data_IF_727926513802
#
_entry.id   IF_727926513802
#
_cell.length_a   1.000
_cell.length_b   1.000
_cell.length_c   1.000
_cell.angle_alpha   90.00
_cell.angle_beta   90.00
_cell.angle_gamma   90.00
#
_symmetry.space_group_name_H-M   'P 1'
#
loop_
_entity.id
_entity.type
_entity.pdbx_description
1 polymer ?
#
# COMPACT_ATOMS: atom_id res chain seq x y z
N UNK A 1 -5.51 7.11 12.99
CA UNK A 1 -5.30 6.63 11.64
C UNK A 1 -4.23 7.11 10.71
N UNK A 2 -3.78 6.26 10.82
CA UNK A 2 -2.35 6.23 9.92
C UNK A 2 -2.64 6.92 8.46
N UNK A 3 -2.18 8.02 7.95
CA UNK A 3 -2.13 8.44 6.34
C UNK A 3 -1.39 7.77 5.46
N UNK A 4 -0.52 7.66 5.64
CA UNK A 4 0.58 7.14 4.46
C UNK A 4 0.94 5.74 5.00
N UNK A 5 1.44 5.00 4.04
CA UNK A 5 2.21 3.89 4.05
C UNK A 5 2.89 3.57 3.11
N UNK A 6 4.38 3.32 3.41
CA UNK A 6 4.93 2.77 2.54
C UNK A 6 5.15 1.13 2.06
N UNK A 7 5.12 0.93 0.91
CA UNK A 7 4.99 -0.40 0.29
C UNK A 7 5.76 -0.69 -0.47
N UNK A 8 5.83 -2.22 -1.01
CA UNK A 8 6.92 -2.70 -1.48
C UNK A 8 5.49 -3.91 -2.83
N UNK A 9 5.94 -3.24 -3.52
CA UNK A 9 5.10 -3.81 -4.88
C UNK A 9 5.38 -5.36 -5.17
N UNK A 10 4.44 -6.20 -5.27
CA UNK A 10 4.58 -7.73 -5.41
C UNK A 10 4.19 -7.56 -7.21
N UNK A 11 3.56 -6.96 -7.67
CA UNK A 11 3.03 -6.91 -8.76
C UNK A 11 2.90 -6.09 -9.39
N UNK A 12 2.64 -5.85 -11.35
CA UNK A 12 2.77 -4.62 -11.49
C UNK A 12 3.72 -4.39 -12.35
N UNK A 13 3.63 -2.99 -12.63
CA UNK A 13 4.95 -2.20 -13.59
C UNK A 13 6.40 -1.86 -12.16
N UNK A 14 6.15 -1.45 -11.09
CA UNK A 14 6.65 -1.29 -9.95
C UNK A 14 7.39 -2.73 -8.96
N UNK A 15 6.79 -3.49 -9.43
CA UNK A 15 7.26 -5.08 -9.03
C UNK A 15 8.73 -4.86 -8.35
N UNK A 16 8.87 -5.41 -7.11
CA UNK A 16 10.08 -5.16 -6.58
C UNK A 16 10.37 -3.74 -5.62
N UNK A 17 10.25 -2.56 -6.30
CA UNK A 17 10.39 -1.20 -6.10
C UNK A 17 9.11 -1.14 -5.13
N UNK A 18 9.73 0.14 -3.99
CA UNK A 18 9.08 0.85 -3.18
C UNK A 18 8.55 1.93 -3.25
N UNK A 19 7.22 2.14 -2.39
CA UNK A 19 6.75 3.44 -2.77
C UNK A 19 5.80 3.87 -1.62
N UNK A 20 5.59 5.29 -1.49
CA UNK A 20 4.86 5.32 -0.59
C UNK A 20 3.82 6.03 -1.16
N UNK A 21 2.07 5.36 -0.32
CA UNK A 21 0.90 5.57 -0.91
C UNK A 21 -0.27 6.14 0.68
N UNK A 22 -0.99 6.62 -0.34
CA UNK A 22 -1.97 6.62 1.26
C UNK A 22 -2.61 5.81 1.42
N UNK A 23 -2.81 5.23 2.92
CA UNK A 23 -4.08 4.44 3.10
C UNK A 23 -5.06 3.98 3.11
N UNK A 24 -5.58 5.05 2.37
CA UNK A 24 -6.93 4.88 1.77
C UNK A 24 -6.82 4.45 0.34
N UNK A 25 -5.81 3.65 -0.14
CA UNK A 25 -5.44 3.41 -1.51
C UNK A 25 -5.38 1.90 -1.22
N UNK A 26 -5.29 1.73 0.07
CA UNK A 26 -5.26 -0.15 0.42
C UNK A 26 -6.49 -0.37 0.48
N UNK A 27 -7.24 -1.69 -0.57
CA UNK A 27 -8.14 -2.17 -0.02
C UNK A 27 -8.09 -2.99 1.37
N UNK A 28 -9.53 -2.56 2.39
CA UNK A 28 -9.23 -3.01 3.25
C UNK A 28 -8.10 -3.08 4.32
N UNK A 29 -7.47 -1.62 4.09
CA UNK A 29 -6.35 -1.17 5.27
C UNK A 29 -6.94 -1.92 6.60
N UNK A 30 -6.26 -2.36 7.35
CA UNK A 30 -6.33 -2.73 8.93
C UNK A 30 -4.97 -2.40 9.53
N UNK A 31 -5.46 -1.19 10.27
CA UNK A 31 -4.57 -0.51 11.14
C UNK A 31 -4.58 -1.18 12.74
N UNK A 32 -4.86 -2.42 12.91
CA UNK A 32 -4.89 -3.09 13.76
C UNK A 32 -3.95 -4.36 14.12
N UNK A 33 -3.50 -4.40 12.47
CA UNK A 33 -2.42 -5.28 12.02
C UNK A 33 -0.75 -4.51 12.37
N UNK A 34 -0.77 -3.62 12.56
CA UNK A 34 0.61 -2.65 12.64
C UNK A 34 0.54 -2.77 14.37
N UNK A 35 1.51 -2.30 14.89
CA UNK A 35 2.23 -2.04 15.95
C UNK A 35 2.35 -0.61 16.21
N UNK A 36 2.35 -0.13 17.28
CA UNK A 36 2.68 1.45 17.60
C UNK A 36 3.98 2.31 17.30
N UNK A 37 4.71 1.57 16.48
CA UNK A 37 5.50 2.17 15.84
C UNK A 37 5.66 2.50 14.16
N UNK A 38 4.06 1.75 13.77
CA UNK A 38 4.19 1.92 12.62
C UNK A 38 4.26 0.26 11.41
N UNK A 39 5.18 -0.58 12.25
CA UNK A 39 5.38 -1.73 11.48
C UNK A 39 4.05 -2.69 11.91
N UNK A 40 4.35 -3.68 10.35
CA UNK A 40 3.10 -4.69 10.79
C UNK A 40 3.76 -5.54 11.54
N UNK A 41 2.64 -6.32 12.57
CA UNK A 41 3.23 -7.32 13.29
C UNK A 41 3.08 -8.28 13.06
N UNK A 42 2.77 -8.89 11.40
CA UNK A 42 3.22 -9.72 10.42
C UNK A 42 3.44 -9.54 9.22
N UNK A 43 3.49 -10.63 8.26
CA UNK A 43 3.47 -10.53 6.68
C UNK A 43 2.52 -9.73 6.38
N UNK A 44 2.41 -8.30 5.70
CA UNK A 44 1.00 -7.87 5.81
C UNK A 44 1.44 -7.47 4.24
N UNK A 45 0.13 -8.45 3.17
CA UNK A 45 0.19 -7.70 1.84
C UNK A 45 -1.61 -7.43 1.31
N UNK A 46 -1.21 -6.46 0.78
CA UNK A 46 -2.65 -6.13 0.24
C UNK A 46 -2.93 -5.77 -1.40
N UNK A 47 -4.20 -5.79 -1.74
CA UNK A 47 -4.36 -5.05 -2.68
C UNK A 47 -4.45 -3.56 -2.87
N UNK A 48 -3.50 -2.48 -3.59
CA UNK A 48 -3.28 -1.22 -3.50
C UNK A 48 -3.64 -0.77 -4.87
N UNK A 49 -4.08 0.65 -4.71
CA UNK A 49 -4.02 1.39 -5.62
C UNK A 49 -2.58 1.87 -6.32
N UNK A 50 -2.37 1.59 -7.77
CA UNK A 50 -1.71 2.70 -8.25
C UNK A 50 -1.52 3.23 -8.67
N UNK A 51 -1.43 4.06 -7.75
CA UNK A 51 -1.61 5.73 -8.08
C UNK A 51 -0.67 6.96 -8.61
N UNK A 52 -0.15 6.32 -9.51
CA UNK A 52 1.32 6.63 -10.67
C UNK A 52 0.92 7.71 -11.49
N UNK A 53 1.36 9.11 -11.42
CA UNK A 53 1.08 9.91 -13.01
C UNK A 53 -0.35 10.20 -12.79
N UNK A 54 -0.74 10.52 -14.40
CA UNK A 54 -2.77 10.83 -14.21
C UNK A 54 -3.93 9.61 -14.17
N UNK A 55 -4.26 9.98 -13.10
CA UNK A 55 -5.55 9.09 -12.83
C UNK A 55 -5.97 8.74 -14.10
N UNK A 56 -6.36 7.43 -14.80
CA UNK A 56 -6.87 7.14 -16.15
C UNK A 56 -8.55 7.19 -15.93
N UNK A 57 -9.28 6.92 -17.33
CA UNK A 57 -10.45 6.65 -17.44
C UNK A 57 -11.29 5.60 -16.63
N UNK A 58 -10.59 4.92 -16.63
CA UNK A 58 -11.53 3.52 -15.89
C UNK A 58 -10.87 3.58 -14.13
N UNK A 59 -9.88 4.53 -13.42
CA UNK A 59 -9.52 4.61 -12.42
C UNK A 59 -8.20 3.80 -12.05
N UNK A 60 -7.83 3.74 -11.20
CA UNK A 60 -6.57 3.32 -11.15
C UNK A 60 -5.97 1.69 -10.98
N UNK A 61 -5.02 1.80 -11.56
CA UNK A 61 -4.72 -0.12 -11.47
C UNK A 61 -4.39 -0.50 -10.00
N UNK A 62 -4.95 -1.75 -9.80
CA UNK A 62 -4.92 -2.07 -8.73
C UNK A 62 -4.14 -3.13 -8.75
N UNK A 63 -2.39 -3.05 -7.52
CA UNK A 63 -1.77 -4.33 -7.56
C UNK A 63 -1.58 -4.96 -6.49
N UNK A 64 -0.86 -5.92 -6.09
CA UNK A 64 -0.39 -6.60 -5.00
C UNK A 64 0.53 -5.76 -4.31
N UNK A 65 0.93 -5.44 -3.12
CA UNK A 65 2.24 -4.69 -2.40
C UNK A 65 2.18 -5.20 -0.92
N UNK A 66 3.17 -5.36 -0.80
CA UNK A 66 3.56 -5.60 1.00
C UNK A 66 4.19 -4.30 1.58
N UNK A 67 2.70 -4.29 2.68
CA UNK A 67 2.81 -3.23 3.70
C UNK A 67 3.81 -3.39 4.50
N UNK A 68 4.82 -2.28 4.11
CA UNK A 68 6.63 -2.36 5.68
C UNK A 68 5.99 -0.84 6.68
N UNK A 69 5.49 -0.20 6.08
CA UNK A 69 5.42 1.04 7.03
C UNK A 69 4.13 1.48 6.96
N UNK A 70 3.76 2.24 8.19
CA UNK A 70 2.90 3.30 8.23
C UNK A 70 2.80 4.25 9.35
N UNK A 71 2.27 5.48 8.88
CA UNK A 71 2.58 6.58 9.15
C UNK A 71 1.52 7.38 9.46
#
# INVERSE_FOLDING_TARGET
MRKLAVVQWVSGEDAGMYSEVKTEAIRKYDDTKMDDDGYPQTDYSAAVEWQKGKKPKHGWPVYMASIKFVS
#
